data_IF_292044972466
#
_entry.id   IF_292044972466
#
_cell.length_a   1.000
_cell.length_b   1.000
_cell.length_c   1.000
_cell.angle_alpha   90.00
_cell.angle_beta   90.00
_cell.angle_gamma   90.00
#
_symmetry.space_group_name_H-M   'P 1'
#
loop_
_entity.id
_entity.type
_entity.pdbx_description
1 polymer ?
#
# COMPACT_ATOMS: atom_id res chain seq x y z
N UNK A 1 -9.05 8.23 3.27
CA UNK A 1 -7.62 7.60 2.89
C UNK A 1 -7.19 8.82 3.91
N UNK A 2 -6.39 8.16 4.82
CA UNK A 2 -5.06 8.65 5.99
C UNK A 2 -3.57 7.84 5.37
N UNK A 3 -2.89 8.52 5.86
CA UNK A 3 -1.28 8.29 5.60
C UNK A 3 -0.93 7.93 7.41
N UNK A 4 -0.26 7.38 7.65
CA UNK A 4 0.32 7.13 9.18
C UNK A 4 1.89 7.16 8.88
N UNK A 5 2.77 6.99 9.93
CA UNK A 5 4.24 6.42 10.15
C UNK A 5 5.10 8.18 9.54
N UNK A 6 4.40 9.20 9.66
CA UNK A 6 5.19 10.62 9.46
C UNK A 6 4.45 10.71 7.85
N UNK A 7 6.03 12.17 7.36
CA UNK A 7 5.61 12.44 6.03
C UNK A 7 6.79 12.00 5.03
N UNK A 8 7.56 11.68 5.58
CA UNK A 8 8.85 11.11 4.97
C UNK A 8 9.06 9.02 4.67
N UNK A 9 9.61 9.23 3.43
CA UNK A 9 9.68 7.63 2.99
C UNK A 9 11.07 7.33 2.56
N UNK A 10 11.05 6.03 3.20
CA UNK A 10 12.67 5.69 3.27
C UNK A 10 12.94 5.08 1.56
N UNK A 11 11.49 5.38 0.89
CA UNK A 11 11.69 4.77 -0.38
C UNK A 11 11.87 5.98 -1.40
N UNK A 12 12.54 5.52 -2.74
CA UNK A 12 12.56 6.51 -3.57
C UNK A 12 11.60 6.44 -5.34
N UNK A 13 10.09 5.72 -4.92
CA UNK A 13 9.59 5.48 -6.28
C UNK A 13 9.47 6.71 -6.90
N UNK A 14 9.72 6.31 -8.13
CA UNK A 14 10.01 7.81 -9.34
C UNK A 14 8.69 8.76 -9.67
N UNK A 15 7.42 8.02 -9.10
CA UNK A 15 5.99 8.28 -9.84
C UNK A 15 5.82 9.12 -8.01
N UNK A 16 6.48 8.51 -6.52
CA UNK A 16 5.49 9.53 -6.04
C UNK A 16 6.10 10.55 -5.52
N UNK A 17 5.25 11.60 -4.90
CA UNK A 17 5.38 13.10 -4.95
C UNK A 17 5.55 12.88 -3.00
N UNK A 18 6.00 11.97 -2.07
CA UNK A 18 5.97 11.97 -1.02
C UNK A 18 7.24 12.33 -0.87
N UNK A 19 7.87 13.72 0.30
CA UNK A 19 9.01 13.94 0.71
C UNK A 19 10.27 12.54 1.07
N UNK A 20 11.36 12.84 0.49
CA UNK A 20 12.38 12.03 0.97
C UNK A 20 13.78 12.21 1.74
N UNK A 21 13.22 12.60 3.19
CA UNK A 21 14.04 13.38 4.91
C UNK A 21 14.11 12.48 6.00
N UNK A 22 15.29 12.77 6.70
CA UNK A 22 15.19 12.04 8.04
C UNK A 22 13.95 11.67 8.08
N UNK A 23 13.23 10.31 8.56
CA UNK A 23 12.00 10.12 9.16
C UNK A 23 11.63 10.82 10.38
N UNK A 24 9.94 11.36 10.74
CA UNK A 24 9.93 11.83 11.73
C UNK A 24 9.98 10.47 12.81
N UNK A 25 9.85 10.75 13.89
CA UNK A 25 9.83 9.46 15.03
C UNK A 25 8.59 9.42 15.47
N UNK A 26 7.95 8.18 15.85
CA UNK A 26 6.80 7.87 15.64
C UNK A 26 5.97 8.54 16.70
N UNK A 27 4.61 8.78 16.20
CA UNK A 27 3.81 9.21 16.47
C UNK A 27 3.14 8.28 17.76
N UNK A 28 3.21 8.09 19.05
CA UNK A 28 2.12 7.22 19.69
C UNK A 28 0.68 6.76 19.61
N UNK A 29 0.46 8.43 19.58
CA UNK A 29 -0.76 9.11 19.61
C UNK A 29 -1.55 9.12 18.35
N UNK A 30 -0.44 8.54 17.46
CA UNK A 30 -1.52 8.74 15.77
C UNK A 30 -2.68 7.90 15.94
N UNK A 31 -2.37 6.45 16.28
CA UNK A 31 -3.73 5.46 15.86
C UNK A 31 -4.87 5.63 16.65
N UNK A 32 -5.14 6.75 17.93
CA UNK A 32 -6.25 6.91 18.79
C UNK A 32 -6.52 8.25 18.07
N UNK A 33 -5.82 8.90 17.49
CA UNK A 33 -5.97 10.46 16.96
C UNK A 33 -6.83 10.22 15.50
N UNK A 34 -6.15 8.99 14.50
CA UNK A 34 -6.73 8.56 13.13
C UNK A 34 -8.74 7.94 13.83
N UNK A 35 -8.56 7.18 14.62
CA UNK A 35 -9.85 6.60 15.19
C UNK A 35 -11.08 7.70 15.55
N UNK A 36 -10.47 8.96 16.45
CA UNK A 36 -11.55 9.90 16.26
C UNK A 36 -11.82 10.50 15.27
N UNK A 37 -10.66 10.81 14.57
CA UNK A 37 -10.72 11.54 12.90
C UNK A 37 -12.51 10.90 12.16
N UNK A 38 -11.69 9.38 12.22
CA UNK A 38 -12.92 8.39 11.55
C UNK A 38 -14.23 8.79 12.16
N UNK A 39 -14.56 8.81 13.41
CA UNK A 39 -15.63 9.04 14.02
C UNK A 39 -16.12 10.16 13.66
N UNK A 40 -15.75 11.14 13.86
CA UNK A 40 -15.73 12.47 13.80
C UNK A 40 -16.43 12.72 12.31
N UNK A 41 -15.45 12.67 11.04
CA UNK A 41 -15.93 12.45 10.32
C UNK A 41 -17.47 11.40 9.08
N UNK A 42 -17.86 10.40 10.42
CA UNK A 42 -19.01 9.44 9.82
C UNK A 42 -18.46 8.56 9.11
N UNK A 43 -17.14 7.91 8.82
CA UNK A 43 -16.94 7.17 8.31
C UNK A 43 -17.45 5.73 8.01
N UNK A 44 -17.67 5.13 6.78
CA UNK A 44 -18.24 3.60 6.71
C UNK A 44 -16.97 2.76 6.12
N UNK A 45 -16.20 3.45 5.90
CA UNK A 45 -15.04 2.57 4.80
C UNK A 45 -13.86 3.57 5.74
N UNK A 46 -13.03 3.09 6.09
CA UNK A 46 -11.29 3.83 6.34
C UNK A 46 -10.38 3.02 5.26
N UNK A 47 -9.89 4.08 4.36
CA UNK A 47 -8.88 3.58 3.73
C UNK A 47 -7.35 3.87 4.57
N UNK A 48 -6.39 2.99 5.11
CA UNK A 48 -4.92 3.05 5.73
C UNK A 48 -3.85 3.50 5.03
N UNK A 49 -2.68 4.07 4.97
CA UNK A 49 -1.81 4.03 3.83
C UNK A 49 -0.30 4.22 4.83
N UNK A 50 0.61 3.88 4.62
CA UNK A 50 1.92 4.74 4.89
C UNK A 50 2.95 5.41 4.26
N UNK A 51 3.80 5.88 4.59
CA UNK A 51 4.99 6.21 4.33
C UNK A 51 5.77 4.85 4.69
N UNK A 52 7.00 4.41 3.22
CA UNK A 52 7.75 3.27 3.75
C UNK A 52 8.65 3.59 4.81
N UNK A 53 8.92 2.99 6.13
CA UNK A 53 9.57 3.17 6.93
C UNK A 53 10.88 1.69 7.28
N UNK A 54 11.46 1.60 6.44
CA UNK A 54 12.65 0.64 6.20
C UNK A 54 13.98 1.06 7.13
N UNK A 55 13.48 2.51 7.94
CA UNK A 55 14.42 2.62 9.30
C UNK A 55 14.09 1.85 10.63
N UNK A 56 12.98 1.76 10.75
CA UNK A 56 12.14 0.94 11.49
C UNK A 56 12.26 -0.01 11.86
N UNK A 57 12.78 -1.20 12.74
CA UNK A 57 12.69 -2.74 13.07
C UNK A 57 11.94 -3.51 12.66
N UNK A 58 10.82 -2.89 12.98
CA UNK A 58 9.25 -3.67 12.52
C UNK A 58 9.13 -3.24 11.40
N UNK A 59 9.65 -2.30 10.74
CA UNK A 59 8.98 -1.57 9.43
C UNK A 59 7.35 -0.30 9.42
N UNK A 60 7.63 -0.73 11.05
CA UNK A 60 5.98 -0.02 11.32
C UNK A 60 4.62 -0.88 10.94
N UNK A 61 4.92 -2.06 11.74
CA UNK A 61 4.10 -2.86 11.11
C UNK A 61 3.24 -2.92 12.73
N UNK A 62 3.43 -2.63 13.94
CA UNK A 62 2.86 -2.33 15.17
C UNK A 62 2.23 -1.04 15.46
N UNK A 63 2.92 -0.20 13.86
CA UNK A 63 1.72 0.90 14.48
C UNK A 63 0.08 0.76 13.31
N UNK A 64 0.18 0.08 12.22
CA UNK A 64 -0.40 -0.42 11.62
C UNK A 64 -1.70 -0.96 12.43
N UNK A 65 -1.11 -2.16 13.34
CA UNK A 65 -1.93 -3.12 14.23
C UNK A 65 -2.36 -2.31 14.89
N UNK A 66 -1.85 -1.13 15.83
CA UNK A 66 -2.63 -0.64 16.65
C UNK A 66 -3.25 0.55 15.70
N UNK A 67 -3.43 0.82 15.12
CA UNK A 67 -4.44 1.75 14.09
C UNK A 67 -5.87 0.57 13.92
N UNK A 68 -5.70 -0.15 13.54
CA UNK A 68 -6.68 -1.35 13.44
C UNK A 68 -7.28 -1.52 14.83
N UNK A 69 -6.93 -1.53 15.98
CA UNK A 69 -7.06 -1.97 17.20
C UNK A 69 -8.58 -0.42 17.37
N UNK A 70 -7.44 0.52 17.26
CA UNK A 70 -8.30 1.58 18.04
C UNK A 70 -9.43 2.36 16.68
N UNK A 71 -9.23 1.83 15.53
CA UNK A 71 -10.55 2.00 14.84
C UNK A 71 -11.64 0.99 15.39
N UNK A 72 -11.48 -0.08 15.83
CA UNK A 72 -11.89 -0.92 16.23
C UNK A 72 -12.75 -0.39 17.21
N UNK A 73 -12.61 0.03 18.24
CA UNK A 73 -12.87 0.46 19.37
C UNK A 73 -13.64 1.45 19.47
N UNK A 74 -13.67 2.75 17.98
CA UNK A 74 -14.03 3.76 18.29
C UNK A 74 -15.10 3.61 17.46
N UNK A 75 -14.98 2.75 16.11
CA UNK A 75 -16.05 3.21 15.03
C UNK A 75 -16.03 1.05 15.10
N UNK A 76 -16.48 0.26 15.65
CA UNK A 76 -17.16 -1.08 15.42
C UNK A 76 -17.99 -1.71 14.31
N UNK A 77 -18.19 -0.36 13.51
CA UNK A 77 -19.12 -0.81 12.11
C UNK A 77 -18.44 -0.33 10.73
N UNK A 78 -17.06 0.36 11.16
CA UNK A 78 -16.38 0.91 9.66
C UNK A 78 -15.31 -0.27 9.49
N UNK A 79 -15.52 -0.64 8.72
CA UNK A 79 -14.65 -1.33 7.61
C UNK A 79 -13.16 -0.54 7.00
N UNK A 80 -12.07 -1.41 7.61
CA UNK A 80 -10.72 -1.31 7.66
C UNK A 80 -10.00 -1.14 5.77
N UNK A 81 -9.66 -0.86 4.92
CA UNK A 81 -8.61 -1.12 3.98
C UNK A 81 -7.21 -0.84 4.73
N UNK A 82 -6.16 -1.51 5.07
CA UNK A 82 -5.11 -1.26 5.15
C UNK A 82 -3.89 -1.16 3.53
N UNK A 83 -3.31 -0.33 2.88
CA UNK A 83 -2.35 -0.18 1.53
C UNK A 83 -0.99 -0.48 2.35
N UNK A 84 -0.44 -1.52 2.90
CA UNK A 84 1.07 -1.76 3.35
C UNK A 84 1.80 -1.34 2.42
N UNK A 85 3.17 -1.37 2.81
CA UNK A 85 4.08 -1.79 1.90
C UNK A 85 4.71 -3.13 1.85
N UNK A 86 5.55 -3.68 1.40
CA UNK A 86 6.07 -4.97 1.81
C UNK A 86 6.77 -5.51 2.39
N UNK A 87 7.13 -4.89 3.70
CA UNK A 87 7.82 -5.28 4.65
C UNK A 87 8.70 -6.43 4.74
N UNK A 88 9.52 -5.52 3.44
CA UNK A 88 11.03 -6.64 2.74
C UNK A 88 10.51 -8.27 2.80
N UNK A 89 9.04 -8.51 2.47
CA UNK A 89 9.48 -10.09 2.41
C UNK A 89 8.85 -10.73 3.78
N UNK A 90 8.84 -9.95 4.92
CA UNK A 90 8.86 -10.48 6.24
C UNK A 90 7.78 -10.90 6.76
N UNK A 91 7.80 -12.21 6.72
CA UNK A 91 6.17 -12.97 7.26
C UNK A 91 6.04 -12.29 9.04
N UNK A 92 6.71 -12.59 9.80
CA UNK A 92 6.57 -12.40 11.25
C UNK A 92 6.16 -10.57 11.40
N UNK A 93 6.03 -9.49 10.10
CA UNK A 93 6.16 -8.29 10.55
C UNK A 93 4.23 -8.56 9.66
N UNK A 94 4.03 -9.01 8.22
CA UNK A 94 2.98 -8.97 8.19
C UNK A 94 2.00 -9.65 9.28
N UNK A 95 2.56 -10.83 10.17
CA UNK A 95 2.23 -11.43 11.02
C UNK A 95 1.06 -10.62 11.98
N UNK A 96 1.62 -9.15 12.11
CA UNK A 96 1.36 -8.24 13.27
C UNK A 96 0.51 -7.72 12.52
N UNK A 97 -0.10 -7.37 11.56
CA UNK A 97 -0.64 -6.81 10.72
C UNK A 97 -2.38 -7.58 10.55
N UNK A 98 -1.84 -9.23 9.99
CA UNK A 98 -2.79 -9.96 9.85
C UNK A 98 -3.78 -10.59 10.99
N UNK A 99 -3.51 -10.74 11.65
CA UNK A 99 -4.11 -11.31 13.55
C UNK A 99 -4.99 -10.17 13.73
N UNK A 100 -4.64 -8.94 13.17
CA UNK A 100 -5.64 -7.64 13.53
C UNK A 100 -7.15 -7.39 12.77
N UNK A 101 -6.77 -9.06 11.56
CA UNK A 101 -8.04 -9.19 10.84
C UNK A 101 -8.49 -7.56 9.99
N UNK A 102 -8.22 -7.00 9.36
CA UNK A 102 -7.85 -5.79 8.35
C UNK A 102 -9.69 -6.74 7.32
N UNK A 103 -10.54 -5.13 7.12
CA UNK A 103 -11.28 -5.98 6.11
C UNK A 103 -10.91 -6.26 4.53
N UNK A 104 -10.52 -5.52 4.44
CA UNK A 104 -8.98 -5.41 3.07
C UNK A 104 -7.40 -5.42 3.25
N UNK A 105 -6.93 -6.21 2.66
CA UNK A 105 -5.27 -5.60 2.75
C UNK A 105 -5.21 -5.73 1.59
N UNK A 106 -4.73 -4.53 1.54
CA UNK A 106 -3.84 -3.63 -0.28
C UNK A 106 -2.66 -4.01 0.03
N UNK A 107 -2.38 -3.92 -1.40
CA UNK A 107 -0.89 -4.03 -1.70
C UNK A 107 -0.50 -4.19 -2.82
N UNK A 108 -0.12 -3.05 -3.55
CA UNK A 108 -0.17 -2.42 -4.78
C UNK A 108 1.51 -2.47 -5.28
N UNK A 109 1.19 -3.50 -6.82
CA UNK A 109 2.14 -3.54 -7.47
C UNK A 109 2.78 -2.44 -8.11
N UNK A 110 1.25 -1.27 -8.46
CA UNK A 110 2.01 -0.12 -9.23
C UNK A 110 1.90 0.07 -10.36
N UNK A 111 2.97 -1.04 -11.05
CA UNK A 111 3.42 -1.15 -12.82
C UNK A 111 3.94 -2.53 -12.95
N UNK A 112 4.50 -2.94 -14.27
CA UNK A 112 4.81 -3.81 -14.72
C UNK A 112 6.08 -4.27 -14.63
N UNK A 113 6.43 -5.70 -14.35
CA UNK A 113 7.37 -6.28 -13.70
C UNK A 113 8.98 -5.41 -14.46
N UNK A 114 9.21 -5.49 -15.89
CA UNK A 114 10.07 -4.78 -16.88
C UNK A 114 10.64 -3.00 -16.30
N UNK A 115 9.26 -2.22 -15.30
CA UNK A 115 9.80 -1.14 -15.25
C UNK A 115 9.74 -1.10 -13.61
N UNK A 116 10.01 -2.35 -12.76
CA UNK A 116 10.56 -1.93 -11.55
C UNK A 116 11.67 -1.33 -11.30
N UNK A 117 12.94 -1.52 -12.19
CA UNK A 117 14.13 -1.31 -11.67
C UNK A 117 13.94 0.63 -11.84
N UNK A 118 13.25 1.13 -12.71
CA UNK A 118 13.10 2.44 -12.99
C UNK A 118 11.82 3.14 -11.94
N UNK A 119 11.03 2.17 -12.35
CA UNK A 119 9.45 3.08 -11.34
C UNK A 119 9.73 2.99 -9.97
N UNK A 120 9.84 1.54 -9.31
CA UNK A 120 9.95 1.13 -7.60
C UNK A 120 11.77 0.59 -7.66
N UNK A 121 12.45 0.91 -7.42
CA UNK A 121 13.87 0.62 -7.59
C UNK A 121 14.21 0.08 -6.53
N UNK A 122 13.45 0.19 -4.70
CA UNK A 122 13.71 -0.68 -3.83
C UNK A 122 12.91 -1.46 -3.15
N UNK A 123 11.74 -2.05 -4.45
CA UNK A 123 10.57 -2.92 -4.31
C UNK A 123 10.79 -4.11 -5.21
N UNK A 124 10.23 -5.30 -5.53
CA UNK A 124 10.07 -6.12 -6.25
C UNK A 124 9.57 -7.34 -6.56
N UNK A 125 8.66 -7.30 -7.79
CA UNK A 125 7.42 -7.94 -8.42
C UNK A 125 6.79 -9.08 -7.61
N UNK A 126 7.80 -10.08 -7.35
CA UNK A 126 7.82 -11.20 -7.24
C UNK A 126 6.74 -10.87 -5.42
N UNK A 127 8.19 -10.06 -4.56
CA UNK A 127 7.77 -9.78 -3.48
C UNK A 127 6.42 -9.39 -3.20
N UNK A 128 6.05 -8.44 -4.19
CA UNK A 128 4.46 -7.47 -4.14
C UNK A 128 3.83 -8.93 -4.08
N UNK A 129 3.57 -9.67 -5.11
CA UNK A 129 2.72 -11.26 -5.36
C UNK A 129 2.77 -11.98 -3.71
N UNK A 130 3.97 -12.40 -3.41
CA UNK A 130 3.72 -12.90 -2.15
C UNK A 130 3.55 -12.83 -1.23
N UNK A 131 3.55 -11.27 -0.71
CA UNK A 131 2.81 -10.22 0.37
C UNK A 131 1.25 -10.37 0.07
N UNK A 132 0.22 -10.53 -1.22
CA UNK A 132 -0.61 -10.79 -1.71
C UNK A 132 -1.12 -12.39 -1.53
N UNK A 133 -0.45 -12.95 -1.69
CA UNK A 133 -0.48 -14.83 -1.12
C UNK A 133 -0.33 -14.89 0.05
N UNK A 134 0.35 -14.50 0.50
CA UNK A 134 0.52 -14.84 2.21
C UNK A 134 -1.19 -14.23 2.97
N UNK A 135 -0.94 -13.13 2.53
CA UNK A 135 -2.74 -12.35 3.40
C UNK A 135 -3.73 -13.56 2.69
N UNK A 136 -3.78 -13.71 1.44
CA UNK A 136 -4.58 -14.73 1.01
C UNK A 136 -4.84 -16.11 1.88
N UNK A 137 -3.67 -16.70 1.87
CA UNK A 137 -3.35 -17.70 3.32
C UNK A 137 -3.92 -17.87 4.32
N UNK A 138 -3.64 -15.96 5.25
CA UNK A 138 -4.09 -16.10 6.15
C UNK A 138 -6.04 -15.43 6.17
N UNK A 139 -6.22 -15.31 5.10
CA UNK A 139 -7.67 -15.64 5.15
C UNK A 139 -8.51 -14.20 4.77
N UNK A 140 -7.35 -13.22 4.60
CA UNK A 140 -8.38 -11.51 4.30
C UNK A 140 -8.65 -11.80 2.56
N UNK A 141 -9.28 -10.42 2.40
CA UNK A 141 -9.79 -9.90 1.42
C UNK A 141 -8.42 -8.84 0.89
N UNK A 142 -8.02 -9.34 -0.71
CA UNK A 142 -6.81 -8.56 -0.81
C UNK A 142 -7.03 -7.99 -1.90
N UNK A 143 -6.57 -6.49 -2.23
CA UNK A 143 -6.46 -6.37 -3.11
C UNK A 143 -5.07 -5.24 -3.63
N UNK A 144 -5.33 -5.23 -4.80
CA UNK A 144 -3.84 -4.54 -5.44
C UNK A 144 -4.26 -3.38 -6.42
N UNK A 145 -3.61 -2.29 -7.36
CA UNK A 145 -3.55 -1.50 -7.74
C UNK A 145 -2.24 -1.73 -8.86
N UNK A 146 -2.59 -1.12 -9.71
CA UNK A 146 -1.00 -0.69 -11.02
C UNK A 146 -1.66 0.46 -11.53
N UNK A 147 -0.59 1.16 -11.78
CA UNK A 147 -0.77 2.27 -12.68
C UNK A 147 -0.45 2.13 -14.34
N UNK A 148 -1.15 2.86 -15.40
CA UNK A 148 -1.14 2.77 -16.70
C UNK A 148 -0.68 4.26 -17.27
N UNK A 149 0.14 4.25 -18.29
CA UNK A 149 0.36 5.53 -18.58
C UNK A 149 2.30 5.62 -18.91
N UNK A 150 2.63 4.61 -18.02
CA UNK A 150 4.38 4.60 -18.06
C UNK A 150 5.20 4.32 -19.53
N UNK A 151 4.47 3.68 -20.20
CA UNK A 151 4.77 3.11 -22.19
C UNK A 151 4.93 1.58 -22.17
N UNK A 152 3.75 0.59 -20.82
CA UNK A 152 3.52 -0.22 -21.05
C UNK A 152 2.40 -0.78 -22.09
N UNK A 153 2.54 -1.89 -22.84
CA UNK A 153 1.60 -2.89 -23.75
C UNK A 153 0.38 -3.12 -22.95
N UNK A 154 -0.65 -3.36 -23.55
CA UNK A 154 -2.35 -4.08 -22.91
C UNK A 154 -1.23 -5.58 -22.78
N UNK A 155 -1.01 -6.01 -23.40
CA UNK A 155 -0.21 -7.43 -23.63
C UNK A 155 0.41 -7.26 -21.43
N UNK A 156 1.23 -6.39 -21.74
CA UNK A 156 1.86 -7.09 -20.32
C UNK A 156 1.06 -6.50 -18.59
N UNK A 157 -0.03 -5.40 -19.50
CA UNK A 157 -0.86 -5.09 -18.23
C UNK A 157 -1.62 -6.31 -18.03
N UNK A 158 -1.83 -7.17 -18.98
CA UNK A 158 -2.70 -8.63 -19.05
C UNK A 158 -2.02 -9.41 -18.39
N UNK A 159 -0.89 -9.41 -18.49
CA UNK A 159 0.16 -10.41 -17.22
C UNK A 159 0.19 -10.21 -16.47
N UNK A 160 0.43 -8.70 -15.97
CA UNK A 160 0.23 -8.53 -14.60
C UNK A 160 -1.34 -8.97 -13.76
N UNK A 161 -2.23 -8.81 -14.80
CA UNK A 161 -3.69 -9.34 -14.15
C UNK A 161 -3.73 -11.09 -13.92
N UNK A 162 -2.78 -11.17 -15.22
CA UNK A 162 -3.00 -13.00 -14.69
C UNK A 162 -1.77 -13.44 -13.15
N UNK A 163 -0.54 -13.07 -13.23
CA UNK A 163 0.04 -12.80 -11.88
C UNK A 163 -0.91 -12.37 -10.83
N UNK A 164 -1.94 -11.41 -11.00
CA UNK A 164 -2.78 -10.83 -9.09
C UNK A 164 -3.51 -12.08 -9.37
N UNK A 165 -3.80 -12.49 -10.54
CA UNK A 165 -5.04 -13.96 -10.15
C UNK A 165 -4.97 -15.25 -9.95
N UNK A 166 -3.08 -15.56 -9.99
CA UNK A 166 -2.64 -16.68 -9.58
C UNK A 166 -1.98 -16.69 -8.40
N UNK A 167 -2.40 -15.34 -7.71
CA UNK A 167 -1.95 -15.42 -6.36
C UNK A 167 -3.30 -14.88 -5.38
N UNK A 168 -4.50 -15.25 -6.30
CA UNK A 168 -5.65 -15.18 -5.63
C UNK A 168 -6.08 -14.15 -4.97
N UNK A 169 -6.38 -13.09 -5.77
CA UNK A 169 -6.19 -11.63 -5.29
C UNK A 169 -7.62 -11.26 -5.78
N UNK A 170 -8.31 -10.66 -4.76
CA UNK A 170 -9.98 -10.52 -4.80
C UNK A 170 -10.12 -9.41 -5.85
N UNK A 171 -9.49 -7.92 -5.76
CA UNK A 171 -9.65 -7.01 -6.70
C UNK A 171 -8.55 -6.28 -6.89
N UNK A 172 -8.84 -5.29 -7.62
CA UNK A 172 -7.66 -4.84 -8.85
C UNK A 172 -7.86 -3.43 -9.00
N UNK A 173 -7.44 -2.45 -9.26
CA UNK A 173 -7.56 -1.24 -9.71
C UNK A 173 -6.32 -0.83 -10.51
N UNK A 174 -6.93 -0.37 -11.54
CA UNK A 174 -6.28 0.27 -12.70
C UNK A 174 -6.08 1.85 -12.73
N UNK A 175 -5.39 2.44 -12.61
CA UNK A 175 -5.58 3.61 -12.64
C UNK A 175 -4.35 4.82 -13.69
N UNK A 176 -4.79 5.93 -14.17
CA UNK A 176 -4.32 6.34 -15.24
C UNK A 176 -2.54 7.12 -14.24
N UNK A 177 -1.74 6.89 -14.39
CA UNK A 177 -0.13 8.08 -13.59
C UNK A 177 -0.57 9.51 -14.22
N UNK A 178 -0.48 9.80 -13.41
CA UNK A 178 -0.09 11.21 -13.67
C UNK A 178 1.01 12.08 -12.89
N UNK A 179 1.73 12.52 -13.34
CA UNK A 179 2.97 13.02 -12.98
C UNK A 179 2.71 13.68 -12.13
N UNK A 180 3.18 14.19 -10.88
CA UNK A 180 3.28 15.06 -10.03
C UNK A 180 4.00 16.65 -10.19
N UNK A 181 5.33 16.01 -10.26
CA UNK A 181 5.89 17.19 -11.05
C UNK A 181 7.04 17.06 -12.25
N UNK A 182 7.98 18.15 -12.25
CA UNK A 182 8.67 17.72 -14.18
C UNK A 182 9.84 16.74 -13.44
N UNK A 183 10.19 16.57 -12.56
CA UNK A 183 11.30 15.74 -11.69
C UNK A 183 10.84 14.44 -11.61
N UNK A 184 9.46 14.00 -11.61
CA UNK A 184 9.02 12.57 -11.89
C UNK A 184 8.74 11.80 -13.07
N UNK A 185 9.07 10.73 -12.99
CA UNK A 185 8.77 9.85 -14.33
C UNK A 185 7.55 10.23 -15.19
N UNK A 186 8.10 10.27 -16.30
CA UNK A 186 6.74 11.35 -17.70
C UNK A 186 6.44 10.67 -17.74
N UNK A 187 4.91 10.90 -17.82
CA UNK A 187 3.44 10.16 -18.23
C UNK A 187 4.35 10.14 -20.00
N UNK A 188 4.35 9.12 -20.41
CA UNK A 188 3.91 8.40 -21.50
C UNK A 188 2.92 8.32 -22.93
N UNK A 189 1.68 8.21 -21.87
CA UNK A 189 0.77 8.22 -22.91
C UNK A 189 -0.44 8.22 -21.98
N UNK A 190 -1.43 8.66 -22.14
CA UNK A 190 -2.87 9.07 -21.43
C UNK A 190 -4.08 7.68 -22.08
N UNK A 191 -3.81 6.81 -21.37
CA UNK A 191 -4.29 5.28 -21.92
C UNK A 191 -6.19 5.93 -21.89
N UNK A 192 -6.78 5.51 -23.13
CA UNK A 192 -8.36 5.25 -22.76
C UNK A 192 -8.88 4.56 -21.88
N UNK A 193 -9.79 4.68 -21.11
CA UNK A 193 -10.56 3.14 -20.36
C UNK A 193 -10.98 2.24 -20.85
#
# INVERSE_FOLDING_TARGET
TFMILGRNCTRNCTFCNVTRHTPDPINLEEPENLAKAVQILGLKHAVVTSVTRDDLPDEGANQFAEVVRQVRKYNPDTTIELLIPDMSGRKELMDIIYETKPDVLNHNVETIPAFYPKVRPAANFQRSLEVLKYAKECGLKTKSGLMVGFGETEEQVVEVLKALREVDCDMVTIGQYLQPTKFHIAVKEYVHP
#
